data_IF_006881298189
#
_entry.id   IF_006881298189
#
_cell.length_a   1.000
_cell.length_b   1.000
_cell.length_c   1.000
_cell.angle_alpha   90.00
_cell.angle_beta   90.00
_cell.angle_gamma   90.00
#
_symmetry.space_group_name_H-M   'P 1'
#
loop_
_entity.id
_entity.type
_entity.pdbx_description
1 polymer ?
#
# COMPACT_ATOMS: atom_id res chain seq x y z
N UNK A 1 -40.28 -6.39 -24.54
CA UNK A 1 -39.96 -4.93 -24.02
C UNK A 1 -39.97 -5.00 -22.29
N UNK A 2 -38.20 -5.28 -21.92
CA UNK A 2 -38.32 -5.29 -20.61
C UNK A 2 -36.89 -5.36 -20.55
N UNK A 3 -36.38 -4.12 -20.36
CA UNK A 3 -35.04 -3.85 -20.62
C UNK A 3 -34.33 -3.54 -18.59
N UNK A 4 -33.69 -4.24 -18.17
CA UNK A 4 -32.94 -4.40 -17.06
C UNK A 4 -32.21 -2.42 -16.80
N UNK A 5 -32.76 -1.56 -16.52
CA UNK A 5 -31.87 -0.56 -15.63
C UNK A 5 -30.75 -0.70 -15.23
N UNK A 6 -29.55 -0.84 -15.76
CA UNK A 6 -28.59 -0.30 -14.79
C UNK A 6 -28.89 0.81 -13.63
N UNK A 7 -28.59 0.29 -12.44
CA UNK A 7 -28.47 1.25 -11.31
C UNK A 7 -26.81 1.89 -11.60
N UNK A 8 -27.09 3.08 -12.15
CA UNK A 8 -25.42 3.32 -12.03
C UNK A 8 -25.35 4.06 -10.77
N UNK A 9 -24.36 3.28 -10.05
CA UNK A 9 -23.72 3.33 -8.95
C UNK A 9 -22.98 5.51 -8.88
N UNK A 10 -22.84 6.00 -7.88
CA UNK A 10 -22.74 7.58 -8.15
C UNK A 10 -20.95 7.35 -7.47
N UNK A 11 -20.32 8.31 -8.26
CA UNK A 11 -19.41 8.47 -8.42
C UNK A 11 -18.46 8.98 -7.02
N UNK A 12 -17.65 8.31 -6.52
CA UNK A 12 -17.07 9.28 -5.34
C UNK A 12 -17.24 8.92 -3.64
N UNK A 13 -17.63 7.59 -3.36
CA UNK A 13 -17.82 7.36 -2.21
C UNK A 13 -16.70 6.48 -1.22
N UNK A 14 -16.42 6.49 -0.23
CA UNK A 14 -15.81 5.93 0.39
C UNK A 14 -15.42 4.26 0.42
N UNK A 15 -16.59 3.70 -0.07
CA UNK A 15 -16.38 2.53 -0.54
C UNK A 15 -15.58 2.35 -1.87
N UNK A 16 -15.03 3.54 -3.13
CA UNK A 16 -14.71 3.26 -4.07
C UNK A 16 -12.74 3.36 -3.65
N UNK A 17 -12.58 4.11 -2.64
CA UNK A 17 -11.47 3.89 -2.07
C UNK A 17 -11.29 2.57 -1.24
N UNK A 18 -11.93 2.06 -0.12
CA UNK A 18 -12.09 0.36 -0.77
C UNK A 18 -11.94 -0.49 -1.76
N UNK A 19 -12.24 -0.16 -2.47
CA UNK A 19 -12.24 -0.51 -3.80
C UNK A 19 -10.81 -0.64 -4.30
N UNK A 20 -10.29 0.44 -4.72
CA UNK A 20 -9.26 0.98 -4.92
C UNK A 20 -7.85 0.57 -4.68
N UNK A 21 -8.10 0.16 -3.05
CA UNK A 21 -7.05 0.08 -2.02
C UNK A 21 -7.26 -1.20 -1.44
N UNK A 22 -8.71 -2.22 -1.54
CA UNK A 22 -8.81 -3.61 -0.59
C UNK A 22 -9.05 -4.14 -2.08
N UNK A 23 -8.08 -5.27 -2.10
CA UNK A 23 -8.34 -6.68 -2.75
C UNK A 23 -9.32 -7.35 -2.30
N UNK A 24 -10.67 -7.32 -2.63
CA UNK A 24 -11.82 -8.44 -2.48
C UNK A 24 -11.70 -9.76 -2.75
N UNK A 25 -10.32 -10.38 -3.00
CA UNK A 25 -9.95 -11.55 -2.68
C UNK A 25 -8.66 -11.67 -2.44
N UNK A 26 -8.37 -10.89 -1.44
CA UNK A 26 -6.74 -10.97 -0.61
C UNK A 26 -7.21 -12.22 0.38
N UNK A 27 -8.07 -12.38 1.21
CA UNK A 27 -8.39 -13.48 2.23
C UNK A 27 -9.23 -14.47 1.60
N UNK A 28 -8.55 -15.64 1.35
CA UNK A 28 -8.84 -16.90 0.94
C UNK A 28 -7.61 -17.37 2.01
N UNK A 29 -7.94 -17.47 3.26
CA UNK A 29 -7.13 -18.18 4.36
C UNK A 29 -7.46 -19.69 4.32
N UNK A 30 -7.25 -20.74 3.37
CA UNK A 30 -7.12 -21.55 3.18
C UNK A 30 -5.73 -22.47 3.89
N UNK A 31 -6.53 -22.93 5.06
CA UNK A 31 -5.83 -23.78 6.10
C UNK A 31 -4.11 -24.76 5.59
N UNK A 32 -3.16 -24.46 5.62
CA UNK A 32 -2.68 -25.14 5.20
C UNK A 32 -2.42 -26.52 6.41
N UNK A 33 -2.04 -27.59 5.49
CA UNK A 33 -2.03 -28.93 6.68
C UNK A 33 -0.57 -29.35 6.84
N UNK A 34 -0.37 -28.92 7.83
CA UNK A 34 0.86 -29.88 8.73
C UNK A 34 2.42 -28.71 9.23
N UNK A 35 2.53 -29.13 10.10
CA UNK A 35 3.53 -28.12 11.08
C UNK A 35 3.83 -27.58 12.44
N UNK A 36 3.97 -27.47 13.54
CA UNK A 36 3.71 -26.52 14.74
C UNK A 36 4.35 -25.85 14.42
N UNK A 37 5.93 -25.63 14.36
CA UNK A 37 6.56 -24.59 13.92
C UNK A 37 6.36 -24.05 12.96
N UNK A 38 5.93 -23.94 12.00
CA UNK A 38 5.60 -23.25 10.67
C UNK A 38 4.22 -22.58 11.12
N UNK A 39 3.23 -23.69 11.67
CA UNK A 39 1.95 -23.31 11.86
C UNK A 39 1.69 -21.77 12.49
N UNK A 40 2.65 -21.62 13.32
CA UNK A 40 3.73 -20.06 14.34
C UNK A 40 3.89 -18.93 13.88
N UNK A 41 4.35 -19.40 12.47
CA UNK A 41 5.06 -18.51 11.12
C UNK A 41 3.65 -17.53 10.32
N UNK A 42 2.87 -17.60 10.58
CA UNK A 42 1.69 -16.59 9.45
C UNK A 42 2.65 -15.33 9.40
N UNK A 43 3.91 -14.82 8.53
CA UNK A 43 4.04 -13.61 8.60
C UNK A 43 3.13 -12.63 7.67
N UNK A 44 2.03 -11.87 8.10
CA UNK A 44 1.11 -11.43 6.80
C UNK A 44 1.94 -10.31 7.01
N UNK A 45 2.61 -9.75 5.65
CA UNK A 45 3.54 -8.44 5.81
C UNK A 45 1.99 -7.83 5.00
N UNK A 46 1.42 -6.87 5.40
CA UNK A 46 0.28 -6.15 5.31
C UNK A 46 0.76 -4.81 4.16
N UNK A 47 1.06 -4.97 3.52
CA UNK A 47 1.68 -3.84 2.61
C UNK A 47 0.58 -2.75 1.92
N UNK A 48 -0.74 -3.31 2.34
CA UNK A 48 -1.80 -2.63 1.64
C UNK A 48 -3.05 -3.33 2.94
N UNK A 49 -2.87 -2.64 4.08
CA UNK A 49 -4.46 -2.75 4.58
C UNK A 49 -5.71 -2.42 3.87
N UNK A 50 -5.80 -3.66 3.29
CA UNK A 50 -7.07 -3.92 2.53
C UNK A 50 -8.32 -3.11 3.41
N UNK A 51 -9.51 -2.37 3.03
CA UNK A 51 -10.27 -2.22 3.78
C UNK A 51 -11.65 -3.33 4.78
N UNK A 52 -11.61 -4.44 4.13
CA UNK A 52 -11.96 -5.60 4.93
C UNK A 52 -10.72 -5.93 5.87
N UNK A 53 -9.62 -5.56 6.42
CA UNK A 53 -9.02 -5.74 7.58
C UNK A 53 -9.54 -4.90 8.91
N UNK A 54 -9.56 -3.46 8.60
CA UNK A 54 -10.01 -2.44 9.35
C UNK A 54 -11.31 -2.93 9.69
N UNK A 55 -12.46 -3.18 8.44
CA UNK A 55 -14.26 -3.60 8.42
C UNK A 55 -14.54 -5.10 9.53
N UNK A 56 -13.42 -6.16 9.46
CA UNK A 56 -13.21 -7.26 9.92
C UNK A 56 -12.07 -7.40 11.63
N UNK A 57 -11.68 -5.99 11.96
CA UNK A 57 -10.58 -5.54 12.65
C UNK A 57 -10.70 -6.70 13.79
N UNK A 58 -12.49 -7.06 14.83
CA UNK A 58 -12.32 -7.56 15.79
C UNK A 58 -12.10 -9.44 15.59
N UNK A 59 -12.32 -9.93 14.59
CA UNK A 59 -12.60 -11.29 14.10
C UNK A 59 -10.92 -11.86 13.74
N UNK A 60 -10.48 -10.49 12.96
CA UNK A 60 -8.92 -10.67 13.01
C UNK A 60 -8.41 -10.53 13.95
N UNK A 61 -7.97 -9.68 14.90
CA UNK A 61 -7.74 -9.65 16.34
C UNK A 61 -7.86 -11.11 16.80
N UNK A 62 -9.01 -11.59 17.22
CA UNK A 62 -9.09 -12.65 17.69
C UNK A 62 -8.54 -14.17 16.66
N UNK A 63 -8.57 -13.90 15.71
CA UNK A 63 -7.96 -15.20 15.07
C UNK A 63 -6.31 -15.00 15.48
N UNK A 64 -5.82 -13.89 15.06
CA UNK A 64 -4.16 -13.49 14.97
C UNK A 64 -3.67 -13.63 16.16
N UNK A 65 -4.19 -13.55 17.88
CA UNK A 65 -4.15 -13.87 18.92
C UNK A 65 -4.48 -14.99 19.67
N UNK A 66 -4.96 -16.09 19.07
CA UNK A 66 -5.34 -17.57 19.23
C UNK A 66 -4.53 -18.42 18.61
N UNK A 67 -3.79 -17.71 17.70
CA UNK A 67 -2.80 -18.46 16.72
C UNK A 67 -1.64 -18.08 16.62
N UNK A 68 -1.17 -17.14 17.46
CA UNK A 68 0.54 -16.45 17.88
C UNK A 68 0.71 -15.99 16.51
N UNK A 69 -0.41 -15.56 15.40
CA UNK A 69 -0.01 -14.57 14.14
C UNK A 69 0.79 -13.58 14.42
N UNK A 70 1.94 -13.08 14.02
CA UNK A 70 2.78 -11.81 13.98
C UNK A 70 2.52 -11.08 12.85
N UNK A 71 2.15 -9.57 12.87
CA UNK A 71 2.03 -8.43 12.24
C UNK A 71 2.89 -7.85 11.63
N UNK A 72 3.20 -7.58 10.42
CA UNK A 72 3.74 -6.08 10.23
C UNK A 72 3.91 -5.28 9.31
N UNK A 73 2.74 -4.13 10.22
CA UNK A 73 2.43 -3.35 9.36
C UNK A 73 3.56 -2.34 8.65
N UNK A 74 3.30 -2.15 7.12
CA UNK A 74 4.34 -1.50 6.22
C UNK A 74 3.37 -0.27 6.18
N UNK A 75 3.45 1.28 6.28
CA UNK A 75 2.98 2.15 5.91
C UNK A 75 4.26 3.30 5.45
N UNK A 76 3.34 4.31 4.64
CA UNK A 76 4.34 5.10 3.71
C UNK A 76 3.52 6.70 4.02
N UNK A 77 4.81 7.37 4.70
CA UNK A 77 4.60 8.57 5.38
C UNK A 77 3.96 10.01 4.49
N UNK A 78 4.72 9.61 2.62
CA UNK A 78 4.18 10.55 1.75
C UNK A 78 3.27 9.74 1.17
N UNK A 79 2.20 10.21 1.54
CA UNK A 79 0.63 9.62 1.22
C UNK A 79 0.74 10.03 -0.51
N UNK A 80 0.75 10.94 -0.81
CA UNK A 80 0.62 11.38 -2.21
C UNK A 80 1.52 10.64 -3.17
N UNK A 81 2.96 10.33 -2.60
CA UNK A 81 3.38 9.43 -3.29
C UNK A 81 2.51 7.68 -3.41
N UNK A 82 2.10 7.71 -1.80
CA UNK A 82 1.11 5.91 -2.15
C UNK A 82 0.18 6.08 -3.37
N UNK A 83 -0.45 7.50 -3.15
CA UNK A 83 -1.52 7.29 -4.22
C UNK A 83 -1.26 7.18 -5.54
N UNK A 84 -0.10 7.71 -6.32
CA UNK A 84 0.99 8.00 -7.38
C UNK A 84 0.85 6.51 -7.97
N UNK A 85 1.32 6.14 -7.01
CA UNK A 85 2.32 4.27 -7.00
C UNK A 85 0.54 3.26 -7.21
N UNK A 86 -0.21 3.92 -6.53
CA UNK A 86 -1.38 2.86 -7.05
C UNK A 86 -1.88 2.84 -8.24
N UNK A 87 -2.32 4.37 -8.41
CA UNK A 87 -3.00 5.00 -9.44
C UNK A 87 -2.03 4.03 -11.04
N UNK A 88 -0.92 4.06 -10.74
CA UNK A 88 0.02 3.32 -11.69
C UNK A 88 -0.05 2.02 -11.78
N UNK A 89 -0.02 1.24 -10.80
CA UNK A 89 -0.63 -0.01 -10.73
C UNK A 89 -1.56 -0.88 -11.25
N UNK A 90 -2.86 0.25 -10.67
CA UNK A 90 -4.22 0.09 -10.97
C UNK A 90 -4.31 0.55 -12.80
N UNK A 91 -3.17 1.09 -13.23
CA UNK A 91 -3.33 1.21 -14.15
C UNK A 91 -2.88 0.11 -15.39
N UNK A 92 -1.83 -0.32 -14.90
CA UNK A 92 -0.95 -1.82 -15.24
C UNK A 92 -2.00 -2.82 -15.23
N UNK A 93 -2.96 -2.96 -14.16
CA UNK A 93 -3.86 -3.91 -14.20
C UNK A 93 -4.95 -4.19 -15.43
N UNK A 94 -5.14 -3.22 -15.85
CA UNK A 94 -5.56 -2.87 -17.28
C UNK A 94 -5.01 -3.30 -18.47
N UNK A 95 -4.01 -2.39 -18.52
CA UNK A 95 -3.44 -2.44 -19.47
C UNK A 95 -2.01 -3.97 -19.87
N UNK A 96 -1.99 -4.24 -18.86
CA UNK A 96 -0.69 -5.27 -18.42
C UNK A 96 0.45 -4.62 -19.25
N UNK A 97 1.20 -3.77 -19.42
CA UNK A 97 2.00 -2.97 -20.25
C UNK A 97 3.72 -4.30 -20.42
N UNK A 98 3.23 -5.46 -19.20
CA UNK A 98 4.88 -5.85 -19.83
C UNK A 98 4.22 -7.60 -20.10
N UNK A 99 4.12 -7.55 -21.73
CA UNK A 99 3.75 -8.81 -22.57
C UNK A 99 3.07 -9.09 -21.99
N UNK A 100 1.27 -8.43 -21.78
CA UNK A 100 0.12 -8.83 -21.96
C UNK A 100 0.05 -9.44 -20.13
N UNK A 101 0.89 -8.89 -19.45
CA UNK A 101 0.98 -9.67 -17.90
C UNK A 101 0.94 -8.54 -17.22
N UNK A 102 0.40 -8.19 -16.06
CA UNK A 102 0.21 -6.89 -14.64
C UNK A 102 0.88 -7.67 -13.67
N UNK A 103 2.67 -6.77 -13.34
CA UNK A 103 3.51 -7.25 -12.64
C UNK A 103 3.43 -5.62 -11.68
N UNK A 104 2.68 -5.69 -10.45
CA UNK A 104 3.31 -5.15 -9.53
C UNK A 104 4.64 -4.63 -8.60
N UNK A 105 5.30 -5.80 -8.83
CA UNK A 105 6.66 -5.39 -8.63
C UNK A 105 7.50 -5.94 -9.85
N UNK A 106 8.69 -5.44 -10.36
CA UNK A 106 9.71 -6.25 -11.48
C UNK A 106 11.01 -5.95 -11.26
N UNK A 107 11.74 -7.05 -12.19
CA UNK A 107 13.02 -7.22 -11.77
C UNK A 107 14.38 -7.04 -13.03
N UNK A 108 13.92 -6.24 -13.12
CA UNK A 108 14.88 -5.13 -14.27
C UNK A 108 14.56 -3.53 -14.15
N UNK A 109 15.64 -2.69 -14.98
CA UNK A 109 15.22 -1.62 -14.76
C UNK A 109 14.38 -1.29 -15.78
N UNK A 110 14.66 -2.42 -16.82
CA UNK A 110 13.75 -2.04 -18.32
C UNK A 110 12.25 -1.98 -17.77
N UNK A 111 12.23 -3.19 -17.46
CA UNK A 111 10.26 -3.45 -16.86
C UNK A 111 10.09 -2.01 -16.01
N UNK A 112 10.59 -1.77 -14.96
CA UNK A 112 10.65 -0.62 -14.11
C UNK A 112 10.49 0.69 -15.00
N UNK A 113 11.13 1.42 -15.86
CA UNK A 113 11.10 2.28 -17.01
C UNK A 113 9.86 2.25 -17.60
N UNK A 114 9.59 1.26 -18.23
CA UNK A 114 8.34 1.03 -19.08
C UNK A 114 6.92 1.08 -17.94
N UNK A 115 6.69 0.88 -16.98
CA UNK A 115 5.67 0.47 -16.06
C UNK A 115 5.69 2.35 -15.18
N UNK A 116 7.11 2.81 -14.95
CA UNK A 116 6.99 4.46 -14.69
C UNK A 116 6.92 5.52 -15.90
N UNK A 117 6.42 5.26 -17.24
CA UNK A 117 5.82 5.93 -18.01
C UNK A 117 4.87 7.12 -17.71
N UNK A 118 4.07 5.77 -17.53
CA UNK A 118 1.68 6.25 -16.76
C UNK A 118 2.01 7.31 -15.45
N UNK A 119 2.08 8.93 -15.99
CA UNK A 119 1.89 9.62 -14.97
C UNK A 119 0.59 10.14 -14.72
N UNK A 120 -0.11 9.35 -13.50
CA UNK A 120 -1.96 9.64 -13.44
C UNK A 120 -2.21 11.40 -13.59
N UNK A 121 -2.63 11.79 -13.66
CA UNK A 121 -3.48 12.98 -13.61
C UNK A 121 -4.35 12.57 -12.31
N UNK A 122 -4.22 13.81 -11.53
CA UNK A 122 -4.99 13.97 -10.11
C UNK A 122 -6.22 14.88 -10.11
N UNK A 123 -7.08 14.28 -9.22
CA UNK A 123 -7.96 15.25 -9.18
C UNK A 123 -8.01 15.75 -8.16
N UNK A 124 -7.69 17.64 -8.25
CA UNK A 124 -7.60 18.32 -7.11
C UNK A 124 -8.23 19.01 -6.26
N UNK A 125 -9.28 18.88 -6.43
CA UNK A 125 -10.55 19.12 -5.65
C UNK A 125 -10.80 18.17 -4.50
N UNK A 126 -10.65 17.24 -5.15
CA UNK A 126 -11.09 15.97 -3.46
C UNK A 126 -9.65 15.24 -3.35
N UNK A 127 -8.10 15.99 -3.77
CA UNK A 127 -6.91 15.27 -2.90
C UNK A 127 -6.70 15.76 -1.55
N UNK A 128 -7.01 16.95 -1.31
CA UNK A 128 -6.81 16.95 0.41
C UNK A 128 -7.68 16.20 1.54
N UNK A 129 -8.86 16.06 0.76
CA UNK A 129 -10.12 14.97 1.48
C UNK A 129 -9.44 13.67 1.50
N UNK A 130 -9.13 13.18 0.13
CA UNK A 130 -8.43 12.37 -0.33
C UNK A 130 -6.81 11.50 0.84
N UNK A 131 -6.11 12.36 0.94
CA UNK A 131 -5.14 12.38 1.52
C UNK A 131 -5.24 12.38 3.31
N UNK A 132 -6.23 13.07 3.72
CA UNK A 132 -6.92 13.15 5.12
C UNK A 132 -7.78 11.44 5.41
N UNK A 133 -8.34 11.13 4.34
CA UNK A 133 -9.17 9.54 4.94
C UNK A 133 -7.72 8.24 4.70
N UNK A 134 -6.95 8.55 3.88
CA UNK A 134 -6.11 7.87 3.92
C UNK A 134 -4.87 7.89 5.57
N UNK A 135 -5.07 8.60 5.84
CA UNK A 135 -4.28 8.81 7.16
C UNK A 135 -4.94 8.39 8.15
N UNK A 136 -6.22 9.11 8.06
CA UNK A 136 -7.08 8.42 9.42
C UNK A 136 -7.30 6.98 9.13
N UNK A 137 -7.54 6.37 7.99
CA UNK A 137 -7.67 4.70 8.09
C UNK A 137 -6.42 4.23 8.79
N UNK A 138 -5.10 4.81 8.37
CA UNK A 138 -3.92 4.00 9.00
C UNK A 138 -3.95 4.17 10.36
N UNK A 139 -4.72 5.29 11.02
CA UNK A 139 -4.65 5.35 12.44
C UNK A 139 -5.69 4.69 12.86
N UNK A 140 -7.18 4.45 12.41
CA UNK A 140 -8.19 3.71 12.80
C UNK A 140 -7.22 2.29 12.83
N UNK A 141 -6.44 1.50 11.81
CA UNK A 141 -6.24 0.20 11.29
C UNK A 141 -5.18 0.23 12.60
N UNK A 142 -4.51 0.95 13.07
CA UNK A 142 -3.24 0.79 14.62
C UNK A 142 -4.40 0.84 15.07
N UNK A 143 -5.10 1.37 16.15
CA UNK A 143 -6.01 1.49 16.76
C UNK A 143 -6.81 0.71 16.98
N UNK A 144 -7.55 -0.45 15.96
CA UNK A 144 -8.27 -0.96 15.77
C UNK A 144 -8.15 -2.82 16.11
N UNK A 145 -6.36 -2.87 15.64
CA UNK A 145 -4.98 -3.85 15.93
C UNK A 145 -4.56 -3.94 16.95
N UNK A 146 -4.34 -2.37 17.72
CA UNK A 146 -3.62 -2.70 18.97
C UNK A 146 -3.39 -3.74 19.46
N UNK A 147 -4.07 -4.62 19.82
CA UNK A 147 -4.09 -5.90 20.76
C UNK A 147 -3.49 -6.87 20.15
N UNK A 148 -3.18 -6.91 19.07
CA UNK A 148 -2.35 -7.89 18.11
C UNK A 148 -1.07 -7.93 18.31
N UNK A 149 -0.13 -9.22 18.12
CA UNK A 149 0.76 -8.89 18.53
C UNK A 149 2.17 -8.18 17.28
N UNK A 150 2.21 -6.77 17.01
CA UNK A 150 2.50 -6.14 15.67
C UNK A 150 3.74 -4.82 16.22
N UNK A 151 4.71 -5.31 14.63
CA UNK A 151 5.49 -3.76 14.87
C UNK A 151 5.27 -3.09 13.46
N UNK A 152 5.10 -2.17 13.78
CA UNK A 152 5.00 -0.66 12.56
C UNK A 152 5.82 -0.31 11.58
N UNK A 153 6.13 -0.37 10.79
CA UNK A 153 7.59 0.54 9.95
C UNK A 153 7.24 0.91 8.80
N UNK A 154 7.52 2.33 8.89
CA UNK A 154 7.27 3.30 7.65
C UNK A 154 8.47 2.92 6.41
N UNK A 155 7.95 3.02 5.39
CA UNK A 155 8.94 2.68 4.26
C UNK A 155 10.21 3.71 4.19
N UNK A 156 9.84 5.38 4.73
CA UNK A 156 10.88 5.77 4.70
C UNK A 156 12.08 5.68 5.51
N UNK A 157 11.95 5.10 6.71
CA UNK A 157 12.68 5.06 7.80
C UNK A 157 13.91 3.17 7.00
N UNK A 158 13.12 2.76 6.29
CA UNK A 158 13.62 1.47 5.76
C UNK A 158 14.56 1.88 4.58
N UNK A 159 14.12 2.91 4.10
CA UNK A 159 15.17 3.55 2.60
C UNK A 159 16.24 4.36 3.23
N UNK A 160 15.99 5.01 4.32
CA UNK A 160 17.18 6.14 5.00
C UNK A 160 18.16 5.16 5.84
N UNK A 161 17.53 4.19 6.51
CA UNK A 161 18.49 3.27 7.68
C UNK A 161 18.07 1.96 7.16
N UNK A 162 18.91 1.03 6.86
CA UNK A 162 18.80 -0.29 6.49
C UNK A 162 18.76 -0.92 7.85
N UNK A 163 19.41 -0.55 8.50
CA UNK A 163 19.53 -1.41 10.04
C UNK A 163 18.11 -1.65 10.54
N UNK A 164 17.42 -0.59 10.16
CA UNK A 164 15.76 -0.88 10.75
C UNK A 164 15.07 -2.31 9.92
N UNK A 165 15.80 -2.47 9.19
CA UNK A 165 15.35 -4.51 9.08
C UNK A 165 16.05 -5.27 10.20
N UNK A 166 16.76 -4.94 10.79
CA UNK A 166 17.34 -5.76 11.71
C UNK A 166 15.85 -6.03 13.06
N UNK A 167 15.48 -4.52 13.44
CA UNK A 167 14.19 -5.01 14.20
C UNK A 167 13.50 -5.65 14.08
N UNK A 168 13.26 -5.36 12.60
CA UNK A 168 11.86 -7.17 12.24
C UNK A 168 12.54 -8.22 12.09
N UNK A 169 13.74 -8.76 12.34
CA UNK A 169 14.35 -10.26 12.00
C UNK A 169 13.76 -10.42 13.84
N UNK A 170 14.82 -9.45 14.55
CA UNK A 170 14.27 -9.68 15.81
C UNK A 170 13.16 -9.79 16.52
N UNK A 171 12.36 -9.03 15.69
CA UNK A 171 10.51 -9.27 16.27
C UNK A 171 9.90 -10.39 15.83
N UNK A 172 10.42 -10.87 14.66
CA UNK A 172 10.08 -12.55 14.32
C UNK A 172 11.33 -13.41 14.87
N UNK A 173 11.99 -13.26 15.57
CA UNK A 173 12.98 -14.17 16.19
C UNK A 173 13.78 -14.78 15.24
N UNK A 174 14.12 -14.35 13.92
CA UNK A 174 14.64 -15.13 13.32
C UNK A 174 16.20 -14.63 13.22
N UNK A 175 17.05 -15.56 12.64
CA UNK A 175 18.49 -15.09 12.48
C UNK A 175 18.52 -13.90 12.07
N UNK A 176 19.78 -13.01 12.60
CA UNK A 176 20.08 -11.81 12.25
C UNK A 176 20.70 -12.19 10.67
N UNK A 177 20.21 -11.44 9.29
CA UNK A 177 21.59 -11.60 8.61
C UNK A 177 21.40 -10.46 7.14
N UNK A 178 22.28 -10.34 6.42
CA UNK A 178 21.32 -9.53 5.11
C UNK A 178 20.97 -9.95 4.42
N UNK A 179 19.31 -9.19 4.13
CA UNK A 179 18.20 -9.14 3.32
C UNK A 179 18.64 -8.51 2.30
N UNK A 180 18.91 -9.45 0.76
CA UNK A 180 18.62 -8.61 -0.68
C UNK A 180 17.37 -9.11 -1.49
N UNK A 181 16.82 -7.86 -2.10
CA UNK A 181 15.78 -8.61 -2.74
C UNK A 181 16.16 -8.41 -4.56
N UNK A 182 15.82 -8.91 -5.11
CA UNK A 182 15.18 -9.28 -6.80
C UNK A 182 14.26 -7.36 -7.31
N UNK A 183 13.49 -7.14 -6.51
CA UNK A 183 12.81 -6.09 -6.86
C UNK A 183 13.79 -4.47 -7.63
N UNK A 184 13.30 -4.31 -8.33
CA UNK A 184 13.66 -2.68 -8.96
C UNK A 184 12.54 -1.45 -8.71
N UNK A 185 13.01 -0.52 -8.26
CA UNK A 185 12.12 0.33 -7.57
C UNK A 185 11.75 1.03 -8.93
N UNK A 186 10.29 1.13 -9.20
CA UNK A 186 9.76 1.64 -10.32
C UNK A 186 9.59 3.03 -10.47
N UNK A 187 9.06 3.89 -9.44
CA UNK A 187 9.29 4.91 -9.63
C UNK A 187 10.55 5.80 -9.29
N UNK A 188 11.33 6.58 -9.92
CA UNK A 188 12.38 7.20 -9.13
C UNK A 188 12.66 8.35 -9.68
N UNK A 189 11.78 8.90 -10.29
CA UNK A 189 12.15 10.49 -10.76
C UNK A 189 11.41 11.63 -9.42
N UNK A 190 11.42 12.68 -9.15
CA UNK A 190 11.00 13.63 -9.17
C UNK A 190 9.76 13.48 -9.12
N UNK A 191 8.71 14.02 -8.31
CA UNK A 191 7.02 14.02 -8.50
C UNK A 191 6.66 14.65 -9.35
N UNK A 192 7.18 15.69 -9.69
CA UNK A 192 6.93 16.60 -10.75
C UNK A 192 6.99 16.37 -12.44
N UNK A 193 7.87 14.94 -12.60
CA UNK A 193 8.26 13.83 -13.55
C UNK A 193 7.01 12.81 -14.00
N UNK A 194 6.06 12.45 -12.46
CA UNK A 194 5.42 11.55 -12.56
C UNK A 194 4.19 11.86 -12.32
N UNK A 195 3.63 13.26 -12.12
CA UNK A 195 1.93 13.42 -11.73
C UNK A 195 1.88 14.59 -13.61
N UNK A 196 0.88 13.93 -13.72
CA UNK A 196 0.49 14.77 -15.37
C UNK A 196 -0.06 16.29 -15.23
N UNK A 197 -0.73 16.19 -14.16
CA UNK A 197 -0.97 17.54 -13.91
C UNK A 197 -0.60 18.33 -12.75
N UNK A 198 0.91 18.39 -12.69
CA UNK A 198 1.53 18.26 -11.62
C UNK A 198 1.53 20.12 -10.93
N UNK A 199 1.65 20.92 -11.49
CA UNK A 199 1.33 22.10 -11.03
C UNK A 199 0.38 22.53 -10.62
N UNK A 200 -0.60 22.38 -10.92
CA UNK A 200 -2.38 22.02 -9.95
C UNK A 200 -2.44 21.33 -8.88
N UNK A 201 -1.62 20.46 -8.28
CA UNK A 201 -1.37 19.39 -7.87
C UNK A 201 -0.34 20.16 -6.46
N UNK A 202 1.01 20.73 -6.90
CA UNK A 202 1.53 21.56 -6.29
C UNK A 202 0.87 22.86 -5.74
N UNK A 203 -0.50 23.57 -6.52
CA UNK A 203 -1.02 24.54 -6.26
C UNK A 203 -1.70 24.09 -4.83
N UNK A 204 -2.38 22.89 -5.13
CA UNK A 204 -3.51 22.58 -4.27
C UNK A 204 -3.31 21.76 -2.71
N UNK A 205 -1.96 21.84 -2.94
CA UNK A 205 -1.52 21.15 -1.52
C UNK A 205 -0.57 22.31 -0.85
N UNK A 206 0.65 23.48 -1.23
CA UNK A 206 1.02 24.16 -1.08
C UNK A 206 0.44 25.02 -0.04
N UNK A 207 1.08 25.55 0.94
CA UNK A 207 0.70 26.02 1.97
C UNK A 207 -0.48 25.53 2.98
N UNK A 208 -0.82 23.92 2.60
CA UNK A 208 -1.90 23.23 3.51
C UNK A 208 -0.41 22.02 4.22
N UNK A 209 -0.97 21.57 5.39
CA UNK A 209 -0.60 20.32 5.94
C UNK A 209 0.04 19.30 4.93
N UNK A 210 -0.75 19.41 4.59
CA UNK A 210 0.53 18.27 3.24
C UNK A 210 1.61 18.89 2.39
N UNK A 211 1.92 20.05 2.81
CA UNK A 211 3.30 20.88 1.92
C UNK A 211 4.06 19.82 1.60
N UNK A 212 4.23 18.78 3.07
CA UNK A 212 5.69 18.42 3.49
C UNK A 212 5.63 17.08 2.28
N UNK A 213 4.23 16.67 1.77
CA UNK A 213 4.64 15.85 0.53
C UNK A 213 5.04 15.73 -0.76
N UNK A 214 5.03 17.75 -1.08
CA UNK A 214 5.83 17.67 -2.12
C UNK A 214 6.79 17.47 -2.21
N UNK A 215 7.82 17.44 -1.26
CA UNK A 215 9.52 17.69 -0.98
C UNK A 215 10.24 16.57 -1.09
N UNK A 216 9.73 15.18 -0.76
CA UNK A 216 10.30 14.14 -0.12
C UNK A 216 11.12 13.37 -1.50
N UNK A 217 11.51 13.71 -1.85
CA UNK A 217 12.73 13.31 -2.91
C UNK A 217 13.74 12.11 -2.11
N UNK A 218 13.37 11.10 -1.45
CA UNK A 218 14.34 9.81 -1.10
C UNK A 218 15.95 9.76 -2.48
N UNK A 219 16.79 10.65 -2.11
CA UNK A 219 17.75 10.81 -2.51
C UNK A 219 18.46 9.17 -1.94
N UNK A 220 18.04 8.32 -3.40
CA UNK A 220 18.56 6.96 -3.08
C UNK A 220 20.19 6.55 -3.35
#
# INVERSE_FOLDING_TARGET
>A
MGGAKGEEKPPGGAEDWCYHFGNKGAFDLKAPKKSPIALRMVVLAVTMLCGGLVANHAEIADYFNRRGVSAIFLFRRNLLRQLISQLANNHDRYLKQLNGTHKAHVHTRDEANILAKYKPRLNTTSLISSLKQADEYTRDALQNLKSIHHITIYYEDLISNRTRLLDVLDFLKVPRRKLVSRHVKIHTRPLSEQIENWDEVYNALNGTQYESFLNADYRI
#
